data_IF_827580103855
#
_entry.id   IF_827580103855
#
_cell.length_a   1.000
_cell.length_b   1.000
_cell.length_c   1.000
_cell.angle_alpha   90.00
_cell.angle_beta   90.00
_cell.angle_gamma   90.00
#
_symmetry.space_group_name_H-M   'P 1'
#
loop_
_entity.id
_entity.type
_entity.pdbx_description
1 polymer ?
#
# COMPACT_ATOMS: atom_id res chain seq x y z
N UNK A 1 0.66 12.96 12.45
CA UNK A 1 2.59 11.99 12.18
C UNK A 1 1.91 11.28 13.58
N UNK A 2 2.57 9.89 12.81
CA UNK A 2 2.57 8.53 13.75
C UNK A 2 1.39 7.64 14.18
N UNK A 3 1.07 7.31 13.04
CA UNK A 3 0.29 5.61 12.76
C UNK A 3 1.52 4.56 12.93
N UNK A 4 2.58 4.51 14.03
CA UNK A 4 3.50 3.32 13.89
C UNK A 4 3.09 2.43 14.73
N UNK A 5 2.86 1.32 14.01
CA UNK A 5 2.04 0.17 14.38
C UNK A 5 3.13 -0.01 15.49
N UNK A 6 2.50 -0.10 16.78
CA UNK A 6 3.08 -0.53 18.19
C UNK A 6 3.16 -2.32 18.23
N UNK A 7 2.27 -2.81 18.00
CA UNK A 7 1.75 -3.94 18.30
C UNK A 7 2.11 -4.85 16.92
N UNK A 8 3.10 -6.45 17.35
CA UNK A 8 3.64 -7.17 16.18
C UNK A 8 2.38 -7.79 15.51
N UNK A 9 2.59 -8.14 13.96
CA UNK A 9 1.37 -8.72 13.38
C UNK A 9 1.19 -10.38 13.48
N UNK A 10 -0.02 -11.12 13.75
CA UNK A 10 -0.27 -12.24 13.97
C UNK A 10 -0.24 -12.89 12.57
N UNK A 11 0.71 -12.99 11.96
CA UNK A 11 0.42 -13.92 10.90
C UNK A 11 -0.52 -15.03 11.01
N UNK A 12 -0.25 -15.67 11.53
CA UNK A 12 -1.39 -16.89 11.63
C UNK A 12 -2.72 -16.84 11.80
N UNK A 13 -2.80 -15.50 12.03
CA UNK A 13 -4.50 -15.07 11.66
C UNK A 13 -4.99 -13.82 10.53
N UNK A 14 -4.11 -13.51 9.62
CA UNK A 14 -4.31 -12.97 8.94
C UNK A 14 -4.74 -13.61 7.79
N UNK A 15 -5.70 -13.60 6.67
CA UNK A 15 -6.13 -13.78 5.39
C UNK A 15 -4.94 -12.91 4.22
N UNK A 16 -4.66 -13.32 3.81
CA UNK A 16 -4.12 -12.88 2.22
C UNK A 16 -4.73 -11.83 1.91
N UNK A 17 -6.27 -11.26 1.80
CA UNK A 17 -6.89 -10.07 1.65
C UNK A 17 -6.41 -9.39 3.01
N UNK A 18 -6.60 -9.55 4.14
CA UNK A 18 -5.76 -8.10 5.27
C UNK A 18 -4.23 -7.94 5.04
N UNK A 19 -3.49 -8.93 4.38
CA UNK A 19 -1.95 -8.53 4.00
C UNK A 19 -1.69 -7.83 2.83
N UNK A 20 -2.84 -7.58 1.81
CA UNK A 20 -2.75 -7.20 0.90
C UNK A 20 -3.42 -5.42 1.50
N UNK A 21 -4.65 -5.26 1.74
CA UNK A 21 -5.24 -4.28 2.55
C UNK A 21 -3.87 -3.21 3.24
N UNK A 22 -3.40 -4.35 4.22
CA UNK A 22 -1.92 -3.65 4.91
C UNK A 22 -0.80 -3.31 4.23
N UNK A 23 -0.45 -4.04 3.22
CA UNK A 23 0.47 -3.39 2.02
C UNK A 23 -0.02 -2.30 1.45
N UNK A 24 -1.10 -1.96 0.77
CA UNK A 24 -1.84 -0.66 0.30
C UNK A 24 -1.51 0.21 1.49
N UNK A 25 -1.45 0.41 2.37
CA UNK A 25 -1.92 0.90 3.25
C UNK A 25 -0.30 1.88 3.80
N UNK A 26 0.53 0.87 3.84
CA UNK A 26 1.94 0.91 3.64
C UNK A 26 2.61 1.60 2.86
N UNK A 27 2.03 1.43 1.44
CA UNK A 27 2.39 2.33 0.27
C UNK A 27 2.28 3.42 0.42
N UNK A 28 1.06 3.67 0.65
CA UNK A 28 0.08 5.06 0.59
C UNK A 28 0.54 5.99 1.47
N UNK A 29 1.04 5.36 2.71
CA UNK A 29 1.51 5.94 3.88
C UNK A 29 3.38 6.43 3.61
N UNK A 30 3.20 6.18 2.85
CA UNK A 30 4.83 6.17 2.11
C UNK A 30 4.95 7.34 1.45
N UNK A 31 4.57 7.00 0.38
CA UNK A 31 4.10 8.02 -0.71
C UNK A 31 3.80 9.34 -0.28
N UNK A 32 2.85 9.80 0.56
CA UNK A 32 2.51 10.68 1.10
C UNK A 32 3.87 11.54 1.95
N UNK A 33 4.55 10.43 2.78
CA UNK A 33 5.73 10.99 3.79
C UNK A 33 7.05 10.97 2.17
N UNK A 34 7.03 10.86 1.41
CA UNK A 34 7.94 10.97 0.19
C UNK A 34 7.41 12.45 0.04
N UNK A 35 5.80 12.83 -0.79
CA UNK A 35 5.80 13.87 -1.20
C UNK A 35 5.79 15.13 -0.23
N UNK A 36 5.62 14.83 1.26
CA UNK A 36 5.70 15.81 1.93
C UNK A 36 6.87 16.07 2.11
N UNK A 37 7.78 15.07 2.54
CA UNK A 37 9.07 15.56 2.59
C UNK A 37 9.75 16.51 1.25
N UNK A 38 9.56 15.89 0.21
CA UNK A 38 9.58 16.78 -1.30
C UNK A 38 9.36 17.98 -0.92
N UNK A 39 8.60 18.58 -0.05
CA UNK A 39 7.83 19.57 0.13
C UNK A 39 8.68 20.38 1.08
N UNK A 40 9.90 19.95 1.55
CA UNK A 40 9.84 20.60 3.17
C UNK A 40 11.74 20.54 2.32
N UNK A 41 12.64 20.33 1.09
CA UNK A 41 13.47 20.34 1.01
C UNK A 41 13.90 21.43 -0.06
N UNK A 42 15.26 22.39 0.09
CA UNK A 42 15.04 23.55 -0.61
C UNK A 42 16.03 23.50 -1.67
N UNK A 43 16.89 22.10 -1.72
CA UNK A 43 17.56 20.88 -3.12
C UNK A 43 17.09 20.58 -4.42
N UNK A 44 17.14 21.12 -5.55
CA UNK A 44 16.33 20.91 -6.15
C UNK A 44 16.43 19.10 -6.64
N UNK A 45 17.90 18.94 -6.82
CA UNK A 45 18.17 17.12 -6.70
C UNK A 45 16.84 16.34 -5.57
N UNK A 46 17.26 17.02 -4.64
CA UNK A 46 16.72 15.69 -3.80
C UNK A 46 15.28 15.68 -3.85
N UNK A 47 14.80 16.84 -3.98
CA UNK A 47 13.07 17.25 -4.32
C UNK A 47 12.66 16.03 -5.36
N UNK A 48 13.39 16.39 -6.47
CA UNK A 48 13.12 15.34 -7.65
C UNK A 48 13.32 13.75 -7.03
N UNK A 49 14.05 13.31 -6.04
CA UNK A 49 14.27 12.17 -5.84
C UNK A 49 13.35 11.83 -5.21
N UNK A 50 12.78 12.40 -4.20
CA UNK A 50 11.83 12.41 -2.95
C UNK A 50 10.32 11.80 -4.27
N UNK A 51 10.20 13.01 -5.03
CA UNK A 51 8.96 12.81 -5.95
C UNK A 51 8.89 11.34 -6.91
N UNK A 52 10.09 10.76 -7.35
CA UNK A 52 10.85 9.87 -7.79
C UNK A 52 9.56 8.62 -7.05
N UNK A 53 10.18 8.75 -5.33
CA UNK A 53 9.83 7.76 -5.04
C UNK A 53 8.65 7.88 -4.44
N UNK A 54 7.94 9.25 -4.48
CA UNK A 54 6.16 8.86 -3.86
C UNK A 54 5.39 8.44 -5.35
N UNK A 55 5.87 8.48 -6.59
CA UNK A 55 5.59 7.84 -7.68
C UNK A 55 6.11 6.50 -7.65
N UNK A 56 7.08 5.75 -7.15
CA UNK A 56 7.18 4.33 -7.04
C UNK A 56 6.09 3.55 -6.13
N UNK A 57 6.00 4.03 -4.88
CA UNK A 57 4.82 3.71 -3.93
C UNK A 57 3.37 3.51 -4.64
N UNK A 58 3.00 4.67 -5.08
CA UNK A 58 1.80 5.03 -5.78
C UNK A 58 2.13 4.11 -6.52
N UNK A 59 2.84 3.19 -7.53
CA UNK A 59 2.61 2.09 -8.51
C UNK A 59 2.61 1.14 -7.87
N UNK A 60 3.19 0.62 -6.78
CA UNK A 60 2.98 -0.31 -6.00
C UNK A 60 1.71 -0.65 -5.35
N UNK A 61 0.62 0.27 -5.01
CA UNK A 61 -0.42 0.49 -4.18
C UNK A 61 -1.46 0.25 -5.47
N UNK A 62 -1.38 0.83 -6.75
CA UNK A 62 -2.40 0.38 -7.88
C UNK A 62 -2.22 -0.98 -7.86
N UNK A 63 -0.75 -1.77 -8.21
CA UNK A 63 -0.99 -2.86 -8.52
C UNK A 63 -0.94 -3.69 -7.17
N UNK A 64 -0.95 -3.42 -6.12
CA UNK A 64 -1.81 -3.91 -4.94
C UNK A 64 -3.65 -4.41 -4.74
N UNK A 65 -3.63 -3.12 -5.13
CA UNK A 65 -4.81 -2.60 -5.22
C UNK A 65 -5.61 -3.93 -6.56
N UNK A 66 -5.19 -4.12 -7.84
CA UNK A 66 -5.47 -4.79 -9.24
C UNK A 66 -5.48 -6.25 -8.19
N UNK A 67 -4.01 -6.77 -7.82
CA UNK A 67 -4.45 -8.43 -6.88
C UNK A 67 -5.26 -8.33 -5.56
N UNK A 68 -5.98 -7.12 -4.68
CA UNK A 68 -6.74 -7.06 -4.13
C UNK A 68 -8.12 -7.80 -4.96
N UNK A 69 -8.81 -6.67 -5.97
CA UNK A 69 -9.62 -7.34 -6.69
C UNK A 69 -9.81 -8.36 -7.04
N UNK A 70 -8.57 -8.62 -8.11
CA UNK A 70 -9.09 -9.75 -8.47
C UNK A 70 -9.02 -11.17 -7.35
N UNK A 71 -8.34 -11.22 -6.40
CA UNK A 71 -8.80 -12.02 -4.94
C UNK A 71 -9.91 -11.96 -5.00
N UNK A 72 -10.79 -10.83 -4.82
CA UNK A 72 -12.02 -10.89 -4.35
C UNK A 72 -13.17 -11.27 -5.37
N UNK A 73 -13.13 -11.26 -6.54
CA UNK A 73 -13.62 -11.88 -7.57
C UNK A 73 -13.79 -13.26 -8.04
N UNK A 74 -12.09 -13.87 -7.65
CA UNK A 74 -12.12 -15.07 -7.46
C UNK A 74 -13.05 -15.50 -6.39
N UNK A 75 -12.82 -15.26 -5.34
CA UNK A 75 -13.86 -15.77 -4.01
C UNK A 75 -15.55 -15.57 -4.52
N UNK A 76 -15.79 -14.37 -4.93
CA UNK A 76 -16.96 -14.19 -5.67
C UNK A 76 -17.51 -15.52 -6.85
N UNK A 77 -16.59 -15.54 -7.34
CA UNK A 77 -17.06 -17.14 -8.43
C UNK A 77 -17.10 -18.11 -7.75
N UNK A 78 -16.00 -18.58 -6.86
CA UNK A 78 -15.87 -20.24 -5.88
C UNK A 78 -17.09 -19.98 -5.10
N UNK A 79 -17.90 -18.65 -4.54
CA UNK A 79 -19.53 -19.12 -3.65
C UNK A 79 -20.53 -18.75 -4.75
N UNK A 80 -20.17 -18.48 -5.66
CA UNK A 80 -21.79 -18.50 -6.29
C UNK A 80 -22.00 -19.32 -7.50
N UNK A 81 -20.70 -20.32 -7.38
CA UNK A 81 -20.89 -21.96 -8.04
C UNK A 81 -21.48 -23.20 -6.98
N UNK A 82 -21.32 -22.39 -5.82
CA UNK A 82 -22.21 -23.92 -4.22
C UNK A 82 -23.47 -23.48 -4.24
N UNK A 83 -24.13 -22.68 -5.15
CA UNK A 83 -25.58 -22.90 -4.84
C UNK A 83 -25.82 -23.39 -6.06
#
# INVERSE_FOLDING_TARGET
>A
MSHQRNEPLDWNTMSIEDVLLLAIEDEEQARDYYRHAAGLTGNAHTRATLLRLSEMEQGHADQLRAELQELQMQKELETGIAD
#
